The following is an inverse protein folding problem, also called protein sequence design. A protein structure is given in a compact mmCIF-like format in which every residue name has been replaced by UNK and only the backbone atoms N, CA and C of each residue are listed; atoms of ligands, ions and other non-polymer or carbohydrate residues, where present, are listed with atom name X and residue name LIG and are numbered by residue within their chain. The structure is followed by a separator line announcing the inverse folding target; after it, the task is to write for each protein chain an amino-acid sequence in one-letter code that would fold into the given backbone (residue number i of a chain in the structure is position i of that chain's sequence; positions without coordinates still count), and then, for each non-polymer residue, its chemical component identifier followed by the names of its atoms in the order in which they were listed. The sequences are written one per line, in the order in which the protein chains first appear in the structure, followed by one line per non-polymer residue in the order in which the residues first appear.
data_IF_119410254314
#
_entry.id   IF_119410254314
#
_cell.length_a   1.000
_cell.length_b   1.000
_cell.length_c   1.000
_cell.angle_alpha   90.00
_cell.angle_beta   90.00
_cell.angle_gamma   90.00
#
_symmetry.space_group_name_H-M   'P 1'
#
loop_
_entity.id
_entity.type
_entity.pdbx_description
1 polymer ?
#
# COMPACT_ATOMS: atom_id res chain seq x y z
N UNK A 1 -67.32 25.04 9.45
CA UNK A 1 -66.93 25.00 7.86
C UNK A 1 -66.13 24.79 7.65
N UNK A 2 -65.96 23.77 6.78
CA UNK A 2 -66.57 22.60 6.31
C UNK A 2 -65.80 22.84 4.47
N UNK A 3 -64.45 21.89 4.36
CA UNK A 3 -65.10 21.54 2.98
C UNK A 3 -64.01 22.65 1.78
N UNK A 4 -63.17 22.24 1.01
CA UNK A 4 -62.66 20.85 0.27
C UNK A 4 -61.48 20.57 -0.32
N UNK A 5 -61.47 19.52 -0.45
CA UNK A 5 -59.99 18.52 -1.71
C UNK A 5 -59.85 19.29 -2.63
N UNK A 6 -58.82 18.78 -3.41
CA UNK A 6 -58.52 18.46 -4.88
C UNK A 6 -57.64 18.38 -4.82
N UNK A 7 -57.16 16.67 -4.83
CA UNK A 7 -56.02 15.82 -4.91
C UNK A 7 -55.27 15.15 -6.25
N UNK A 8 -54.54 15.16 -7.16
CA UNK A 8 -54.27 14.92 -8.22
C UNK A 8 -52.74 13.89 -8.37
N UNK A 9 -53.18 13.40 -8.88
CA UNK A 9 -52.08 11.98 -8.19
C UNK A 9 -51.02 12.14 -9.55
N UNK A 10 -49.69 11.79 -9.86
CA UNK A 10 -48.67 11.76 -10.72
C UNK A 10 -47.73 10.35 -10.83
N UNK A 11 -47.95 9.54 -11.78
CA UNK A 11 -47.35 8.46 -12.60
C UNK A 11 -45.65 8.68 -12.49
N UNK A 12 -44.87 7.05 -11.85
CA UNK A 12 -43.84 7.28 -11.91
C UNK A 12 -42.95 7.49 -13.66
N UNK A 13 -41.97 8.81 -13.52
CA UNK A 13 -40.95 9.03 -14.25
C UNK A 13 -39.36 7.42 -14.22
N UNK A 14 -39.76 7.37 -15.36
CA UNK A 14 -38.84 5.92 -15.27
C UNK A 14 -37.30 7.05 -16.19
N UNK A 15 -36.27 6.95 -14.98
CA UNK A 15 -34.89 7.43 -15.82
C UNK A 15 -33.71 6.44 -15.91
N UNK A 16 -33.26 6.28 -16.99
CA UNK A 16 -32.43 4.97 -17.63
C UNK A 16 -31.28 4.83 -16.71
N UNK A 17 -31.18 3.54 -16.56
CA UNK A 17 -29.95 3.21 -15.93
C UNK A 17 -28.94 3.33 -16.79
N UNK A 18 -27.55 3.40 -16.71
CA UNK A 18 -26.57 3.06 -17.80
C UNK A 18 -25.90 2.55 -16.87
N UNK A 19 -24.98 1.58 -17.39
CA UNK A 19 -24.62 -0.07 -17.18
C UNK A 19 -23.41 0.42 -16.13
N UNK A 20 -22.63 0.38 -14.97
CA UNK A 20 -21.78 0.53 -14.61
C UNK A 20 -21.00 -0.47 -14.98
N UNK A 21 -19.50 -0.45 -15.34
CA UNK A 21 -18.56 -1.34 -15.24
C UNK A 21 -18.26 -2.19 -14.23
N UNK A 22 -17.94 -3.16 -14.45
CA UNK A 22 -17.32 -4.88 -13.55
C UNK A 22 -16.28 -4.68 -13.65
N UNK A 23 -15.05 -3.94 -12.40
CA UNK A 23 -13.95 -4.71 -12.94
C UNK A 23 -13.85 -5.52 -12.02
N UNK A 24 -12.81 -6.90 -13.17
CA UNK A 24 -12.71 -8.41 -12.44
C UNK A 24 -11.28 -8.09 -11.62
N UNK A 25 -11.61 -8.05 -10.81
CA UNK A 25 -10.11 -8.47 -9.52
C UNK A 25 -9.45 -9.83 -9.96
N UNK A 26 -9.14 -10.10 -10.27
CA UNK A 26 -8.21 -11.39 -10.66
C UNK A 26 -7.00 -12.18 -9.21
N UNK A 27 -7.86 -13.29 -8.65
CA UNK A 27 -6.80 -13.51 -7.68
C UNK A 27 -6.30 -14.92 -8.12
N UNK A 28 -5.13 -15.34 -8.63
CA UNK A 28 -4.61 -16.33 -8.76
C UNK A 28 -3.50 -16.67 -7.73
N UNK A 29 -4.00 -17.99 -6.84
CA UNK A 29 -2.08 -18.48 -6.14
C UNK A 29 -2.78 -20.03 -6.17
N UNK A 30 -1.83 -20.73 -6.95
CA UNK A 30 -1.81 -21.75 -7.51
C UNK A 30 -0.36 -22.14 -5.63
N UNK A 31 -0.55 -23.13 -5.20
CA UNK A 31 0.58 -24.09 -4.68
C UNK A 31 -0.27 -25.20 -3.99
N UNK A 32 -0.28 -26.22 -4.34
CA UNK A 32 1.10 -27.68 -4.19
C UNK A 32 1.65 -27.61 -3.09
N UNK A 33 1.59 -29.44 -2.49
CA UNK A 33 2.41 -29.62 -1.33
C UNK A 33 2.47 -30.90 -1.36
N UNK A 34 2.77 -32.04 -1.80
CA UNK A 34 3.71 -32.37 -0.77
C UNK A 34 3.51 -33.76 0.14
N UNK A 35 3.62 -34.72 -0.20
CA UNK A 35 3.50 -36.25 0.56
C UNK A 35 4.11 -36.58 1.82
N UNK A 36 3.54 -37.14 2.78
CA UNK A 36 4.59 -37.63 3.95
C UNK A 36 2.99 -38.85 4.77
N UNK A 37 3.26 -40.19 3.96
CA UNK A 37 2.56 -41.28 4.70
C UNK A 37 1.75 -41.79 6.09
N UNK A 38 0.92 -42.19 5.58
CA UNK A 38 0.42 -42.85 7.05
C UNK A 38 -0.40 -44.29 6.52
N UNK A 39 -0.34 -45.14 6.95
CA UNK A 39 -1.24 -46.27 6.28
C UNK A 39 -2.66 -46.56 7.20
N UNK A 40 -3.55 -46.76 6.54
CA UNK A 40 -4.51 -47.05 6.83
C UNK A 40 -6.11 -47.65 6.35
N UNK A 41 -6.71 -48.97 6.18
CA UNK A 41 -6.85 -49.61 5.73
C UNK A 41 -8.18 -49.42 4.99
N UNK A 42 -8.78 -49.36 3.82
CA UNK A 42 -9.35 -48.90 2.77
C UNK A 42 -10.73 -50.06 2.90
N UNK A 43 -11.92 -49.53 3.47
CA UNK A 43 -13.24 -50.25 3.11
C UNK A 43 -13.78 -50.32 1.77
N UNK A 44 -14.33 -51.45 1.40
CA UNK A 44 -15.11 -51.33 -0.15
C UNK A 44 -16.51 -51.12 0.40
N UNK A 45 -17.62 -50.30 -0.19
CA UNK A 45 -18.95 -50.22 -0.94
C UNK A 45 -19.11 -49.87 -2.22
N UNK A 46 -19.15 -51.15 -2.77
CA UNK A 46 -19.87 -51.14 -4.04
C UNK A 46 -21.29 -50.73 -4.20
N UNK A 47 -21.69 -50.01 -5.23
CA UNK A 47 -22.74 -50.01 -6.09
C UNK A 47 -23.14 -48.60 -7.31
N UNK A 48 -22.73 -49.37 -8.32
CA UNK A 48 -23.31 -49.31 -9.55
C UNK A 48 -23.10 -47.90 -10.34
N UNK A 49 -22.77 -48.01 -11.27
CA UNK A 49 -22.40 -47.03 -12.65
C UNK A 49 -23.95 -46.47 -13.21
N UNK A 50 -24.33 -45.10 -12.87
CA UNK A 50 -25.10 -44.99 -14.21
C UNK A 50 -24.29 -44.17 -15.05
N UNK A 51 -24.40 -44.32 -16.44
CA UNK A 51 -23.73 -43.83 -17.35
C UNK A 51 -24.81 -42.46 -17.57
N UNK A 52 -24.79 -41.21 -17.45
CA UNK A 52 -25.19 -40.17 -18.17
C UNK A 52 -24.57 -38.93 -18.65
N UNK A 53 -24.29 -39.23 -20.06
CA UNK A 53 -23.54 -38.16 -21.21
C UNK A 53 -23.64 -36.99 -20.91
N UNK A 54 -22.90 -35.90 -21.12
CA UNK A 54 -22.78 -34.10 -21.60
C UNK A 54 -22.58 -33.81 -20.04
N UNK A 55 -21.57 -33.05 -19.62
CA UNK A 55 -21.79 -31.66 -19.60
C UNK A 55 -21.79 -31.24 -18.08
N UNK A 56 -20.90 -31.63 -17.23
CA UNK A 56 -20.74 -31.37 -16.26
C UNK A 56 -19.01 -31.21 -15.27
N UNK A 57 -18.53 -29.85 -15.60
CA UNK A 57 -17.75 -29.60 -15.12
C UNK A 57 -17.61 -30.39 -13.40
N UNK A 58 -16.42 -31.42 -13.45
CA UNK A 58 -15.80 -31.71 -12.36
C UNK A 58 -15.35 -30.91 -11.34
N UNK A 59 -16.68 -30.86 -10.03
CA UNK A 59 -16.41 -30.11 -8.98
C UNK A 59 -14.86 -30.78 -8.11
N UNK A 60 -13.75 -29.61 -7.95
CA UNK A 60 -12.73 -29.96 -7.52
C UNK A 60 -13.16 -31.31 -5.90
N UNK A 61 -12.89 -32.23 -6.56
CA UNK A 61 -12.68 -32.44 -4.43
C UNK A 61 -12.82 -31.51 -3.23
N UNK A 62 -13.75 -32.23 -2.75
CA UNK A 62 -14.10 -31.12 -1.25
C UNK A 62 -13.19 -30.77 -0.39
N UNK A 63 -11.93 -29.88 -0.38
CA UNK A 63 -10.89 -29.74 0.18
C UNK A 63 -11.68 -29.54 1.55
N UNK A 64 -11.07 -30.64 2.63
CA UNK A 64 -11.11 -30.21 3.91
C UNK A 64 -11.20 -28.94 4.66
N UNK A 65 -11.34 -28.23 5.07
CA UNK A 65 -11.14 -26.50 5.40
C UNK A 65 -10.80 -26.75 6.63
N UNK A 66 -9.64 -26.25 7.60
CA UNK A 66 -9.36 -26.00 8.50
C UNK A 66 -9.99 -25.30 9.72
N UNK A 67 -10.23 -25.56 10.75
CA UNK A 67 -10.96 -24.63 12.11
C UNK A 67 -10.49 -23.06 11.73
N UNK A 68 -9.02 -22.75 11.31
CA UNK A 68 -8.31 -21.52 11.30
C UNK A 68 -9.04 -20.96 10.44
N UNK A 69 -8.54 -21.54 9.02
CA UNK A 69 -9.37 -21.01 7.46
C UNK A 69 -10.55 -20.49 8.06
N UNK A 70 -11.49 -21.40 8.40
CA UNK A 70 -12.69 -20.82 8.76
C UNK A 70 -12.92 -19.49 9.88
N UNK A 71 -12.29 -20.11 10.93
CA UNK A 71 -12.32 -18.41 11.86
C UNK A 71 -12.02 -17.44 11.04
N UNK A 72 -10.89 -17.58 10.14
CA UNK A 72 -9.73 -16.54 9.51
C UNK A 72 -11.24 -16.00 8.27
N UNK A 73 -11.47 -17.34 7.37
CA UNK A 73 -12.46 -16.60 6.74
C UNK A 73 -13.93 -15.74 7.46
N UNK A 74 -14.15 -16.22 8.47
CA UNK A 74 -15.33 -15.71 9.05
C UNK A 74 -15.04 -14.33 9.76
N UNK A 75 -13.47 -13.96 10.17
CA UNK A 75 -13.47 -12.78 10.42
C UNK A 75 -13.35 -11.96 9.07
N UNK A 76 -12.81 -12.35 8.04
CA UNK A 76 -13.02 -11.32 7.01
C UNK A 76 -14.75 -11.04 6.60
N UNK A 77 -15.16 -11.71 6.93
CA UNK A 77 -16.82 -11.67 6.23
C UNK A 77 -17.18 -10.50 7.48
N UNK A 78 -16.47 -10.55 8.79
CA UNK A 78 -17.56 -9.42 9.47
C UNK A 78 -16.82 -7.78 9.33
N UNK A 79 -15.75 -8.29 8.55
CA UNK A 79 -14.78 -6.95 8.15
C UNK A 79 -16.20 -6.38 6.71
N UNK A 80 -16.11 -7.25 6.17
CA UNK A 80 -17.34 -6.81 4.79
C UNK A 80 -18.44 -6.31 5.13
N UNK A 81 -18.84 -6.90 5.79
CA UNK A 81 -20.07 -6.92 6.33
C UNK A 81 -20.50 -5.47 7.09
N UNK A 82 -19.31 -4.88 7.86
CA UNK A 82 -19.06 -3.87 8.21
C UNK A 82 -18.97 -3.00 7.80
N UNK A 83 -17.88 -2.99 6.67
CA UNK A 83 -17.96 -2.17 5.46
C UNK A 83 -18.89 -2.08 4.81
N UNK A 84 -20.09 -3.18 4.19
CA UNK A 84 -21.01 -2.70 3.61
C UNK A 84 -22.19 -2.10 4.66
N UNK A 85 -22.18 -2.29 5.77
CA UNK A 85 -22.95 -0.54 6.85
C UNK A 85 -22.57 0.28 6.57
N UNK A 86 -21.11 0.36 7.06
CA UNK A 86 -20.77 1.70 6.51
C UNK A 86 -20.93 2.44 5.59
N UNK A 87 -20.95 1.67 4.52
CA UNK A 87 -21.63 2.55 3.11
C UNK A 87 -22.50 2.32 2.79
N UNK A 88 -23.61 1.62 3.27
CA UNK A 88 -25.15 1.50 3.28
C UNK A 88 -25.74 2.92 3.84
N UNK A 89 -25.19 3.10 5.25
CA UNK A 89 -25.68 4.15 5.73
C UNK A 89 -25.19 5.57 5.43
N UNK A 90 -25.77 6.09 5.05
CA UNK A 90 -25.47 7.44 4.37
C UNK A 90 -25.48 8.27 5.43
N UNK A 91 -26.02 8.20 6.59
CA UNK A 91 -25.77 8.95 8.00
C UNK A 91 -24.94 8.20 8.92
N UNK A 92 -23.72 7.33 8.56
CA UNK A 92 -22.82 6.84 8.91
C UNK A 92 -21.94 8.26 9.57
N UNK A 93 -22.02 8.28 11.34
CA UNK A 93 -21.03 9.48 11.58
C UNK A 93 -19.63 8.47 12.51
N UNK A 94 -18.52 8.80 11.99
CA UNK A 94 -17.31 8.12 13.27
C UNK A 94 -17.70 9.36 14.21
N UNK A 95 -18.66 8.77 15.35
CA UNK A 95 -18.53 9.96 16.70
C UNK A 95 -17.24 9.73 17.40
N UNK A 96 -16.80 10.82 17.77
CA UNK A 96 -15.91 11.35 18.66
C UNK A 96 -16.07 11.06 19.71
N UNK A 97 -15.81 10.26 20.66
CA UNK A 97 -16.43 9.84 22.37
C UNK A 97 -15.99 11.15 22.60
N UNK A 98 -17.05 11.97 22.83
CA UNK A 98 -17.28 13.03 23.63
C UNK A 98 -17.55 13.09 25.18
N UNK A 99 -16.52 13.59 26.36
CA UNK A 99 -17.01 13.27 27.22
C UNK A 99 -18.61 13.75 27.75
N UNK A 100 -19.45 13.30 28.67
CA UNK A 100 -21.05 13.83 29.23
C UNK A 100 -20.64 15.60 29.46
N UNK A 101 -21.28 16.56 28.90
CA UNK A 101 -21.53 17.99 29.31
C UNK A 101 -21.11 17.44 30.97
N UNK A 102 -20.49 18.32 31.34
CA UNK A 102 -19.87 18.43 32.81
C UNK A 102 -19.68 17.18 33.70
N UNK A 103 -18.98 16.31 32.78
CA UNK A 103 -18.24 15.59 33.14
C UNK A 103 -17.02 15.57 34.00
N UNK A 104 -16.28 15.21 35.13
CA UNK A 104 -15.10 15.38 35.67
C UNK A 104 -13.94 15.32 34.47
N UNK A 105 -14.34 14.30 33.85
CA UNK A 105 -13.14 14.33 32.71
C UNK A 105 -13.35 15.40 31.93
N UNK A 106 -14.18 15.82 30.82
CA UNK A 106 -14.49 17.24 30.21
C UNK A 106 -13.82 18.62 30.68
N UNK A 107 -14.46 18.84 31.88
CA UNK A 107 -13.61 19.29 32.42
C UNK A 107 -11.98 19.64 32.64
N UNK A 108 -11.63 18.58 33.18
CA UNK A 108 -10.04 18.17 33.18
C UNK A 108 -9.62 18.44 31.87
N UNK A 109 -10.43 17.88 30.84
CA UNK A 109 -9.70 17.72 29.45
C UNK A 109 -9.89 19.41 29.18
N UNK A 110 -10.89 19.99 28.96
CA UNK A 110 -10.68 21.59 28.50
C UNK A 110 -9.94 22.20 29.31
N UNK A 111 -9.58 22.03 30.80
CA UNK A 111 -8.76 22.49 31.67
C UNK A 111 -7.03 22.44 30.70
N UNK A 112 -6.99 21.43 30.61
CA UNK A 112 -5.79 20.98 30.38
C UNK A 112 -5.27 21.08 29.47
N UNK A 113 -6.25 21.05 28.10
CA UNK A 113 -6.19 21.78 26.74
C UNK A 113 -6.06 22.93 27.03
N UNK A 114 -6.78 24.01 27.20
CA UNK A 114 -6.45 25.48 27.60
C UNK A 114 -5.50 25.75 28.08
N UNK A 115 -4.96 25.21 29.21
CA UNK A 115 -3.66 25.31 30.16
C UNK A 115 -2.24 25.13 29.47
N UNK A 116 -2.54 24.54 28.45
CA UNK A 116 -1.61 24.09 27.45
C UNK A 116 -1.04 24.76 26.43
N UNK A 117 -2.50 25.58 25.73
CA UNK A 117 -2.15 26.42 24.86
C UNK A 117 -2.32 27.62 25.36
N UNK A 118 -2.77 28.07 26.85
CA UNK A 118 -2.58 29.29 27.01
C UNK A 118 -1.28 29.63 27.17
N UNK A 119 -0.24 28.74 27.44
CA UNK A 119 1.31 28.76 28.59
C UNK A 119 2.35 28.71 26.89
N UNK A 120 1.89 28.28 25.45
CA UNK A 120 2.12 28.19 24.55
C UNK A 120 2.00 29.49 23.79
N UNK A 121 0.69 30.32 24.01
CA UNK A 121 0.28 31.61 23.35
C UNK A 121 1.14 32.42 24.53
N UNK A 122 1.48 32.69 25.69
CA UNK A 122 2.35 33.22 26.52
C UNK A 122 3.76 33.00 25.83
N UNK A 123 4.69 31.91 25.49
CA UNK A 123 5.79 31.80 25.30
C UNK A 123 5.98 32.33 23.73
N UNK A 124 4.96 32.01 22.81
CA UNK A 124 4.89 32.46 21.44
C UNK A 124 4.81 34.19 21.26
N UNK A 125 4.14 34.94 22.24
CA UNK A 125 4.10 36.27 22.26
C UNK A 125 5.87 36.86 23.25
N UNK A 126 5.97 36.34 24.04
CA UNK A 126 7.50 37.06 24.03
C UNK A 126 8.33 37.33 22.97
N UNK A 127 8.82 38.86 23.29
CA UNK A 127 10.03 38.98 22.15
C UNK A 127 11.31 38.26 22.17
N UNK A 128 12.28 38.52 21.32
CA UNK A 128 11.54 39.19 19.82
C UNK A 128 10.75 37.91 18.91
N UNK A 129 9.40 38.38 18.77
CA UNK A 129 8.45 37.96 18.34
C UNK A 129 8.61 37.43 16.41
N UNK A 130 9.51 37.74 15.81
CA UNK A 130 9.40 37.97 14.97
C UNK A 130 9.98 36.54 14.02
N UNK A 131 10.40 35.77 14.58
CA UNK A 131 10.82 34.31 13.66
C UNK A 131 9.59 33.54 13.93
N UNK A 132 8.94 33.01 15.06
CA UNK A 132 8.35 32.39 14.76
C UNK A 132 6.51 32.37 13.68
N UNK A 133 6.41 33.47 12.97
CA UNK A 133 5.48 33.63 11.90
C UNK A 133 6.19 33.70 10.62
N UNK A 134 7.60 33.83 10.79
CA UNK A 134 8.68 33.63 9.81
C UNK A 134 8.67 32.08 9.59
N UNK A 135 8.48 31.29 10.24
CA UNK A 135 9.05 29.52 10.26
C UNK A 135 7.38 29.05 9.43
N UNK A 136 6.81 29.64 10.71
CA UNK A 136 5.14 29.10 9.91
C UNK A 136 4.86 29.48 8.38
N UNK A 137 5.06 30.44 7.66
CA UNK A 137 5.15 30.73 6.59
C UNK A 137 6.64 30.21 6.02
N UNK A 138 7.49 29.58 5.92
CA UNK A 138 8.26 28.89 5.58
C UNK A 138 8.06 27.31 5.85
N UNK A 139 7.59 26.69 6.62
CA UNK A 139 6.74 25.69 6.40
C UNK A 139 5.85 25.90 5.72
N UNK A 140 4.46 26.21 5.41
CA UNK A 140 3.43 26.58 4.61
C UNK A 140 3.99 26.80 3.55
N UNK A 141 5.26 27.33 3.06
CA UNK A 141 5.56 27.42 1.37
C UNK A 141 6.37 26.05 1.03
N UNK A 142 6.88 25.16 2.35
CA UNK A 142 7.87 23.81 1.74
C UNK A 142 6.27 22.83 1.55
N UNK A 143 5.67 23.24 2.42
CA UNK A 143 4.35 22.11 1.99
C UNK A 143 3.29 22.35 0.67
N UNK A 144 3.94 23.54 0.21
CA UNK A 144 3.13 24.15 -1.10
C UNK A 144 3.32 24.23 -2.24
N UNK A 145 5.17 23.16 -2.01
CA UNK A 145 5.87 23.00 -3.14
C UNK A 145 5.41 21.35 -3.09
N UNK A 146 5.14 20.45 -2.64
CA UNK A 146 5.41 19.41 -2.06
C UNK A 146 4.29 18.58 -2.94
N UNK A 147 3.56 19.38 -4.15
CA UNK A 147 2.07 19.15 -5.06
C UNK A 147 1.64 18.15 -4.01
N UNK A 148 0.46 18.13 -3.60
CA UNK A 148 -0.57 17.62 -2.64
C UNK A 148 -2.04 18.28 -3.07
N UNK A 149 -2.67 17.88 -4.15
CA UNK A 149 -3.76 18.48 -4.23
C UNK A 149 -4.90 18.74 -3.67
N UNK A 150 -5.00 17.35 -2.94
CA UNK A 150 -6.12 17.68 -1.61
C UNK A 150 -6.19 18.40 -0.66
N UNK A 151 -4.69 18.90 -0.78
CA UNK A 151 -4.43 19.98 0.50
C UNK A 151 -4.49 21.42 0.27
N UNK A 152 -4.51 21.78 -1.05
CA UNK A 152 -4.21 23.24 -1.46
C UNK A 152 -4.65 24.06 -1.09
N UNK A 153 -6.28 24.07 -0.85
CA UNK A 153 -6.76 24.57 -0.61
C UNK A 153 -7.18 24.93 0.93
N UNK A 154 -6.38 23.91 1.92
CA UNK A 154 -5.89 23.96 2.95
C UNK A 154 -4.85 24.69 3.16
N UNK A 155 -3.95 24.42 2.75
CA UNK A 155 -2.61 25.72 2.49
C UNK A 155 -3.03 26.84 2.30
N UNK A 156 -3.65 27.70 1.10
CA UNK A 156 -4.90 28.64 1.04
C UNK A 156 -4.86 29.52 2.27
N UNK A 157 -5.68 28.52 3.16
CA UNK A 157 -6.05 28.89 4.07
C UNK A 157 -5.32 29.07 5.33
N UNK A 158 -4.48 28.16 5.91
CA UNK A 158 -3.22 28.89 6.17
C UNK A 158 -2.28 29.86 6.06
N UNK A 159 -2.55 30.46 4.92
CA UNK A 159 -1.79 31.22 4.94
C UNK A 159 -2.21 32.60 5.02
N UNK A 160 -4.02 32.54 5.27
CA UNK A 160 -4.14 33.83 5.53
C UNK A 160 -4.55 33.84 7.02
N UNK A 161 -4.40 32.67 7.81
CA UNK A 161 -4.31 32.85 9.40
C UNK A 161 -3.22 33.46 9.77
N UNK A 162 -3.91 34.50 10.57
CA UNK A 162 -3.20 35.59 11.63
C UNK A 162 -2.68 34.94 12.85
N UNK A 163 -3.54 34.20 13.38
CA UNK A 163 -2.98 33.67 14.75
C UNK A 163 -2.35 32.33 14.86
N UNK A 164 -1.26 32.54 15.46
CA UNK A 164 0.39 31.53 15.15
C UNK A 164 -0.34 30.81 15.81
N UNK A 165 -1.03 29.96 16.84
CA UNK A 165 -0.90 28.39 17.69
C UNK A 165 -2.73 27.95 16.38
N UNK A 166 -3.85 29.08 16.07
CA UNK A 166 -4.37 28.43 14.98
C UNK A 166 -4.01 27.99 13.36
N UNK A 167 -2.57 28.14 13.32
CA UNK A 167 -1.40 28.40 12.12
C UNK A 167 -1.10 27.06 12.15
N UNK A 168 -0.05 27.02 13.27
CA UNK A 168 0.26 25.70 14.04
C UNK A 168 -0.64 24.09 14.01
N UNK A 169 -1.78 24.53 14.65
CA UNK A 169 -2.64 23.44 14.58
C UNK A 169 -2.73 22.82 13.31
N UNK A 170 -3.00 23.84 11.99
CA UNK A 170 -3.24 23.31 11.31
C UNK A 170 -2.19 22.98 10.20
N UNK A 171 -1.26 23.41 10.58
CA UNK A 171 0.00 23.15 9.77
C UNK A 171 0.32 21.18 10.27
N UNK A 172 -0.13 21.14 11.66
CA UNK A 172 0.48 19.80 12.17
C UNK A 172 -0.69 18.81 11.08
N UNK A 173 -2.58 19.49 11.22
CA UNK A 173 -3.01 18.67 10.63
C UNK A 173 -3.04 18.79 9.13
N UNK A 174 -2.28 19.20 9.05
CA UNK A 174 -2.35 18.96 7.04
C UNK A 174 -1.28 18.18 6.74
N UNK A 175 -0.34 18.80 7.16
CA UNK A 175 1.34 17.84 7.60
C UNK A 175 0.43 16.24 7.95
N UNK A 176 0.11 15.86 8.39
CA UNK A 176 -1.05 14.15 8.75
C UNK A 176 -1.75 13.61 7.43
N UNK A 177 -1.88 15.09 6.06
CA UNK A 177 -2.38 14.48 5.22
C UNK A 177 -0.89 13.43 3.90
N UNK A 178 0.11 14.32 4.21
CA UNK A 178 1.20 14.09 3.31
C UNK A 178 2.02 12.71 4.18
N UNK A 179 2.04 12.14 5.00
CA UNK A 179 2.66 11.48 6.04
C UNK A 179 2.80 9.97 5.00
N UNK A 180 1.65 9.69 4.81
CA UNK A 180 1.32 8.72 4.25
C UNK A 180 2.23 8.29 2.69
N UNK A 181 1.72 9.69 2.10
CA UNK A 181 2.67 9.74 0.84
C UNK A 181 3.94 9.63 0.49
N UNK A 182 4.17 10.68 1.48
CA UNK A 182 5.97 11.10 2.17
C UNK A 182 6.93 9.36 1.99
N UNK A 183 6.01 8.73 2.76
CA UNK A 183 6.50 7.41 3.25
C UNK A 183 6.62 6.35 2.21
N UNK A 184 5.34 6.44 1.45
CA UNK A 184 5.32 5.69 -0.02
C UNK A 184 6.40 6.07 -0.86
N UNK A 185 6.92 7.57 -1.00
CA UNK A 185 7.40 8.63 -2.15
C UNK A 185 8.85 7.27 -1.42
N UNK A 186 9.34 7.67 -0.24
CA UNK A 186 10.24 7.55 0.30
C UNK A 186 11.01 5.66 -0.04
N UNK A 187 10.09 4.80 -0.21
CA UNK A 187 9.78 3.58 -0.14
C UNK A 187 10.06 3.42 -1.31
N UNK A 188 9.40 3.89 -2.39
CA UNK A 188 9.29 3.64 -3.81
C UNK A 188 10.70 4.57 -4.69
N UNK A 189 11.53 5.96 -4.11
CA UNK A 189 12.67 5.72 -4.59
C UNK A 189 13.69 5.26 -3.75
N UNK A 190 14.13 4.51 -2.57
CA UNK A 190 14.50 3.74 -2.07
C UNK A 190 14.92 2.28 -3.05
N UNK A 191 13.73 1.44 -3.23
CA UNK A 191 13.44 0.61 -4.24
C UNK A 191 14.55 0.85 -5.24
N UNK A 192 13.76 2.16 -6.62
CA UNK A 192 14.13 2.47 -7.82
C UNK A 192 15.50 3.01 -7.58
N UNK A 193 16.23 3.11 -6.21
CA UNK A 193 17.78 3.85 -6.15
C UNK A 193 18.45 2.34 -6.31
N UNK A 194 17.98 1.18 -5.26
CA UNK A 194 18.65 -0.16 -5.31
C UNK A 194 18.51 -1.01 -6.40
N UNK A 195 17.86 -0.64 -7.24
CA UNK A 195 17.35 -1.30 -8.67
C UNK A 195 18.09 -0.66 -9.73
N UNK A 196 18.54 0.70 -9.49
CA UNK A 196 19.11 1.42 -10.18
C UNK A 196 20.86 1.06 -10.54
N UNK A 197 20.94 0.79 -8.90
CA UNK A 197 22.57 1.00 -8.52
C UNK A 197 23.02 -1.14 -9.27
N UNK A 198 22.12 -1.44 -8.97
CA UNK A 198 22.38 -3.08 -8.83
C UNK A 198 22.38 -3.34 -10.68
N UNK A 199 21.51 -2.76 -11.34
CA UNK A 199 21.29 -2.51 -12.47
C UNK A 199 22.25 -2.05 -13.16
N UNK A 200 22.81 -0.90 -12.84
CA UNK A 200 24.11 -0.05 -13.75
C UNK A 200 25.51 -1.04 -13.18
N UNK A 201 25.88 -1.29 -11.95
CA UNK A 201 26.85 -2.37 -11.41
C UNK A 201 26.49 -3.64 -12.65
N UNK A 202 25.54 -4.31 -12.41
CA UNK A 202 25.47 -5.60 -13.54
C UNK A 202 26.08 -5.09 -15.00
N UNK A 203 25.44 -3.54 -15.74
CA UNK A 203 25.49 -3.78 -16.88
C UNK A 203 27.00 -3.14 -17.45
N UNK A 204 27.41 -2.61 -16.02
CA UNK A 204 28.84 -2.52 -16.36
C UNK A 204 29.96 -3.48 -16.38
N UNK A 205 29.88 -4.12 -15.85
CA UNK A 205 30.38 -5.85 -15.68
C UNK A 205 29.90 -6.77 -16.62
N UNK A 206 29.00 -6.78 -17.81
CA UNK A 206 28.23 -7.57 -18.56
C UNK A 206 29.17 -7.82 -19.63
N UNK A 207 29.88 -6.41 -20.09
CA UNK A 207 30.92 -6.20 -20.96
C UNK A 207 29.88 -5.45 -22.23
N UNK A 208 30.68 -5.22 -23.25
CA UNK A 208 30.11 -4.06 -23.96
C UNK A 208 29.32 -5.13 -24.98
N UNK A 209 28.82 -5.83 -25.32
CA UNK A 209 27.87 -6.84 -25.95
C UNK A 209 26.99 -7.19 -25.54
N UNK A 210 26.83 -7.63 -24.19
CA UNK A 210 25.74 -7.31 -23.59
C UNK A 210 24.63 -6.27 -23.28
N UNK A 211 25.34 -5.06 -22.89
CA UNK A 211 25.14 -3.91 -22.43
C UNK A 211 24.50 -2.88 -24.03
N UNK A 212 24.79 -3.42 -24.87
CA UNK A 212 23.77 -3.24 -26.39
C UNK A 212 23.02 -3.56 -26.20
N UNK A 213 22.32 -5.15 -25.68
CA UNK A 213 21.44 -5.81 -25.92
C UNK A 213 20.03 -5.24 -24.79
N UNK A 214 18.88 -4.23 -25.50
CA UNK A 214 17.89 -4.08 -24.92
C UNK A 214 16.90 -5.28 -24.14
N UNK A 215 16.57 -6.18 -24.56
CA UNK A 215 15.70 -7.33 -24.20
C UNK A 215 16.47 -7.69 -22.67
N UNK A 216 17.56 -7.83 -22.65
CA UNK A 216 18.45 -8.19 -21.22
C UNK A 216 18.27 -7.48 -20.42
N UNK A 217 18.70 -6.21 -20.88
CA UNK A 217 18.47 -4.63 -19.85
C UNK A 217 16.99 -4.86 -19.02
N UNK A 218 15.53 -5.31 -19.93
CA UNK A 218 14.61 -5.11 -19.63
C UNK A 218 14.45 -6.26 -18.60
N UNK A 219 14.53 -7.59 -19.20
CA UNK A 219 14.51 -8.81 -18.36
C UNK A 219 14.78 -9.41 -16.38
N UNK A 220 16.45 -8.18 -16.61
CA UNK A 220 17.43 -8.17 -15.67
C UNK A 220 16.55 -7.14 -14.87
N UNK A 221 15.94 -6.03 -15.20
CA UNK A 221 15.29 -4.83 -14.36
C UNK A 221 14.21 -5.51 -14.20
N UNK A 222 13.37 -6.29 -14.82
CA UNK A 222 12.10 -7.39 -13.89
C UNK A 222 12.65 -7.87 -12.97
N UNK A 223 13.40 -9.33 -13.11
CA UNK A 223 14.28 -10.24 -11.71
C UNK A 223 14.36 -9.08 -11.07
N UNK A 224 15.33 -7.97 -10.56
CA UNK A 224 15.51 -7.42 -10.09
C UNK A 224 14.42 -6.65 -9.04
N UNK A 225 13.30 -6.35 -10.00
CA UNK A 225 12.37 -5.37 -9.51
C UNK A 225 11.37 -6.44 -8.71
N UNK A 226 11.31 -7.40 -8.80
CA UNK A 226 10.19 -8.92 -8.41
C UNK A 226 11.01 -9.30 -7.17
N UNK A 227 12.29 -9.18 -6.90
CA UNK A 227 13.23 -9.34 -5.49
C UNK A 227 13.47 -8.08 -4.62
N UNK A 228 13.34 -7.16 -5.19
CA UNK A 228 13.28 -5.95 -4.08
C UNK A 228 11.50 -5.16 -3.63
N UNK A 229 10.70 -5.86 -4.35
CA UNK A 229 9.18 -5.37 -4.28
C UNK A 229 8.87 -4.72 -3.17
N UNK A 230 8.87 -6.33 -1.89
CA UNK A 230 8.38 -5.88 -0.60
C UNK A 230 9.31 -5.35 0.04
N UNK A 231 10.81 -5.24 -0.26
CA UNK A 231 11.40 -4.50 0.66
C UNK A 231 11.38 -3.01 1.23
N UNK A 232 11.31 -2.62 2.31
CA UNK A 232 10.97 -1.43 3.55
C UNK A 232 11.61 -1.36 4.15
N UNK A 233 12.72 -1.61 4.55
CA UNK A 233 13.77 -1.34 5.51
C UNK A 233 15.30 -1.61 4.51
N UNK A 234 16.53 -1.19 5.15
CA UNK A 234 18.12 -1.77 5.18
C UNK A 234 18.52 -2.61 5.45
N UNK A 235 18.12 -3.09 6.84
CA UNK A 235 18.11 -4.74 6.77
C UNK A 235 17.81 -5.69 5.63
N UNK A 236 16.26 -5.68 5.25
CA UNK A 236 15.94 -6.31 4.24
C UNK A 236 16.46 -6.06 3.32
N UNK A 237 16.84 -5.32 2.86
CA UNK A 237 18.11 -4.65 1.43
C UNK A 237 18.79 -5.68 1.65
N UNK A 238 19.74 -5.59 3.03
CA UNK A 238 21.03 -6.29 3.14
C UNK A 238 20.94 -8.15 3.10
N UNK A 239 19.68 -8.61 4.02
CA UNK A 239 19.19 -9.61 3.74
C UNK A 239 18.66 -10.24 2.40
N UNK A 240 18.04 -9.13 1.54
CA UNK A 240 17.98 -9.87 0.17
C UNK A 240 18.82 -9.72 -0.97
N UNK A 241 20.10 -9.04 -0.85
CA UNK A 241 21.36 -8.64 -1.67
C UNK A 241 22.08 -10.31 -2.03
N UNK A 242 22.25 -11.48 -1.19
CA UNK A 242 22.84 -12.04 -1.71
C UNK A 242 21.68 -13.22 -2.67
N UNK A 243 21.01 -12.80 -2.70
CA UNK A 243 19.60 -13.77 -3.61
C UNK A 243 19.75 -13.01 -5.19
N UNK A 244 20.00 -10.95 -4.92
CA UNK A 244 19.92 -10.51 -5.81
C UNK A 244 21.27 -10.82 -6.69
N UNK A 245 22.37 -11.10 -5.60
CA UNK A 245 23.85 -10.86 -6.56
C UNK A 245 23.80 -12.89 -7.10
N UNK A 246 23.11 -13.61 -6.96
CA UNK A 246 22.63 -14.82 -7.58
C UNK A 246 22.08 -14.67 -8.32
N UNK A 247 20.96 -14.42 -8.53
CA UNK A 247 20.02 -14.23 -9.89
C UNK A 247 20.45 -13.29 -10.62
N UNK A 248 21.02 -12.11 -10.74
CA UNK A 248 22.39 -11.47 -11.76
C UNK A 248 23.03 -12.25 -12.51
N UNK A 249 23.61 -12.87 -11.73
CA UNK A 249 25.00 -13.81 -12.18
C UNK A 249 24.29 -14.49 -13.23
N UNK A 250 23.21 -15.38 -12.84
CA UNK A 250 22.33 -16.70 -13.68
C UNK A 250 21.84 -15.71 -14.61
N UNK A 251 21.26 -14.68 -14.30
CA UNK A 251 21.06 -13.76 -15.96
C UNK A 251 21.71 -13.14 -16.68
N UNK A 252 23.23 -13.30 -16.08
CA UNK A 252 23.83 -12.89 -17.19
C UNK A 252 24.38 -14.35 -17.58
N UNK A 253 24.73 -15.29 -17.20
CA UNK A 253 25.11 -16.74 -17.81
C UNK A 253 23.87 -16.98 -18.71
N UNK A 254 23.29 -17.22 -18.59
CA UNK A 254 21.83 -17.19 -19.62
C UNK A 254 21.81 -16.35 -20.65
N UNK A 255 22.24 -14.98 -20.34
CA UNK A 255 22.19 -13.84 -21.72
C UNK A 255 23.49 -14.46 -22.34
N UNK A 256 24.49 -15.04 -21.71
CA UNK A 256 25.56 -15.17 -22.40
C UNK A 256 25.56 -16.31 -23.61
N UNK A 257 24.80 -17.41 -22.89
CA UNK A 257 24.71 -18.58 -23.46
C UNK A 257 23.48 -18.53 -24.09
N UNK A 258 22.45 -17.48 -24.51
CA UNK A 258 21.57 -17.11 -25.32
C UNK A 258 21.92 -16.39 -26.74
N UNK A 259 23.04 -15.57 -26.91
CA UNK A 259 23.69 -14.55 -27.23
C UNK A 259 25.05 -15.09 -28.16
N UNK A 260 25.63 -16.31 -27.47
CA UNK A 260 26.71 -17.27 -28.36
C UNK A 260 27.43 -16.50 -27.72
N UNK A 261 27.95 -15.94 -26.88
CA UNK A 261 28.96 -14.60 -26.02
C UNK A 261 29.71 -15.93 -25.59
N UNK A 262 31.16 -15.45 -25.62
CA UNK A 262 32.13 -16.15 -24.76
C UNK A 262 32.28 -15.63 -23.61
N UNK A 263 32.74 -16.96 -22.67
CA UNK A 263 32.43 -16.80 -21.28
C UNK A 263 33.37 -15.90 -20.76
N UNK A 264 33.41 -14.68 -20.71
CA UNK A 264 34.43 -13.74 -19.90
C UNK A 264 33.63 -13.54 -18.55
N UNK A 265 32.67 -13.51 -18.25
CA UNK A 265 32.04 -13.61 -16.88
C UNK A 265 32.06 -14.46 -15.58
N UNK A 266 32.80 -15.60 -16.08
CA UNK A 266 33.48 -16.60 -14.92
C UNK A 266 34.64 -16.00 -13.93
N UNK A 267 35.27 -15.11 -14.74
CA UNK A 267 36.40 -14.72 -13.79
C UNK A 267 35.30 -13.56 -12.74
N UNK A 268 34.58 -12.77 -13.18
CA UNK A 268 33.78 -11.56 -13.41
C UNK A 268 32.83 -12.20 -12.13
N UNK A 269 32.19 -13.35 -12.12
CA UNK A 269 31.24 -13.44 -10.72
C UNK A 269 31.40 -12.90 -9.54
N UNK A 270 32.82 -13.35 -9.02
CA UNK A 270 32.43 -13.58 -7.77
C UNK A 270 33.37 -11.73 -7.36
N UNK A 271 33.85 -11.11 -8.42
CA UNK A 271 33.41 -9.49 -8.06
C UNK A 271 31.80 -8.57 -8.11
N UNK A 272 31.61 -9.13 -9.14
CA UNK A 272 30.22 -8.41 -9.48
C UNK A 272 29.15 -8.68 -7.96
N UNK A 273 29.20 -9.97 -7.77
CA UNK A 273 28.66 -10.51 -6.49
C UNK A 273 29.25 -9.71 -5.10
N UNK A 274 30.23 -9.28 -4.85
CA UNK A 274 30.67 -8.62 -3.86
C UNK A 274 30.23 -6.91 -4.03
N UNK A 275 30.58 -6.65 -5.13
CA UNK A 275 30.16 -5.23 -5.72
C UNK A 275 28.66 -4.93 -5.43
N UNK A 276 27.75 -5.94 -5.59
CA UNK A 276 26.36 -5.98 -5.08
C UNK A 276 26.40 -5.89 -3.71
N UNK A 277 26.90 -6.67 -3.08
CA UNK A 277 26.51 -6.67 -1.47
C UNK A 277 27.06 -5.50 -0.69
N UNK A 278 28.10 -5.05 -1.40
CA UNK A 278 28.89 -3.96 -0.71
C UNK A 278 27.86 -2.69 -0.68
N UNK A 279 26.69 -2.65 -1.71
CA UNK A 279 25.68 -1.99 -1.64
C UNK A 279 25.04 -1.36 -0.38
N UNK A 280 24.64 -2.97 0.59
CA UNK A 280 24.10 -2.57 1.62
C UNK A 280 25.10 -2.14 2.76
N UNK A 281 26.05 -1.72 2.72
CA UNK A 281 27.12 -1.16 3.44
C UNK A 281 27.54 0.47 3.59
N UNK A 282 26.58 1.12 2.11
CA UNK A 282 26.96 2.64 2.02
C UNK A 282 25.50 3.27 2.52
#
# INVERSE_FOLDING_TARGET
MSRNEKNIPSEPQDTGTLPRIRTTSECSYTSDDGALGFTEKRQRTTSQQFMVTSGLTAASPPKFVSLEEIMQAANGMRDMALVHQIVVDEDFKLRRAEPAPNSIQKIIKETMHKAFWDVLREQLSEEPVNCTQHYAQYVISVMSKLCAPVRDDKIKELTETVDVIDTFKGILETFMLDEERLIDLKLRTFRLTSIATILLVTISNAGADLQSITPFKESLKEHISILLQSIKTEKELIDALPNVGEQVVNDLKEAQKKYELPEIFQAAEANLKQQILDIGET
#
